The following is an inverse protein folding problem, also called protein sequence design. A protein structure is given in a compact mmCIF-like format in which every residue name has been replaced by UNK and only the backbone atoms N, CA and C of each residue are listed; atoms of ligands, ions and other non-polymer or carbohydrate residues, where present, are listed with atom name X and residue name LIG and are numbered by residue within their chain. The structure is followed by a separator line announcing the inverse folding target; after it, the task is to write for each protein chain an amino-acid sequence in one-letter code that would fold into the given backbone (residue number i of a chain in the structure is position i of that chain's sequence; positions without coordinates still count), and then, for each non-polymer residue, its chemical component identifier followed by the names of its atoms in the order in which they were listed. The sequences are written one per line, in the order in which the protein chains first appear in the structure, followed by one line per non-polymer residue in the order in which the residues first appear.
data_IF_245995938981
#
_entry.id   IF_245995938981
#
_cell.length_a   1.000
_cell.length_b   1.000
_cell.length_c   1.000
_cell.angle_alpha   90.00
_cell.angle_beta   90.00
_cell.angle_gamma   90.00
#
_symmetry.space_group_name_H-M   'P 1'
#
loop_
_entity.id
_entity.type
_entity.pdbx_description
1 polymer ?
#
# COMPACT_ATOMS: atom_id res chain seq x y z
N UNK A 1 2.19 16.97 -4.59
CA UNK A 1 1.68 15.42 -3.85
C UNK A 1 2.72 15.18 -2.93
N UNK A 2 1.43 14.85 -1.97
CA UNK A 2 2.35 13.95 -0.55
C UNK A 2 3.48 13.03 -1.09
N UNK A 3 5.07 12.81 -0.71
CA UNK A 3 5.80 11.35 -0.80
C UNK A 3 5.12 10.74 -0.32
N UNK A 4 4.71 9.54 -1.06
CA UNK A 4 4.30 7.80 -0.91
C UNK A 4 5.10 7.88 0.39
N UNK A 5 6.29 7.99 0.80
CA UNK A 5 6.77 7.16 2.17
C UNK A 5 6.40 7.85 3.57
N UNK A 6 5.82 9.03 3.41
CA UNK A 6 5.51 9.32 4.63
C UNK A 6 3.98 9.31 4.67
N UNK A 7 2.77 8.77 3.91
CA UNK A 7 1.55 8.05 4.23
C UNK A 7 1.11 7.11 5.03
N UNK A 8 0.51 6.84 5.84
CA UNK A 8 -0.69 6.11 6.49
C UNK A 8 -0.43 5.11 5.51
N UNK A 9 -1.25 3.87 6.36
CA UNK A 9 -1.90 2.81 5.23
C UNK A 9 -2.97 3.53 4.57
N UNK A 10 -3.99 4.10 5.65
CA UNK A 10 -5.47 4.45 5.52
C UNK A 10 -5.50 5.56 4.33
N UNK A 11 -4.60 6.86 4.24
CA UNK A 11 -4.27 7.44 3.39
C UNK A 11 -4.20 6.99 1.95
N UNK A 12 -2.88 6.00 2.29
CA UNK A 12 -2.16 5.25 0.92
C UNK A 12 -3.39 4.43 0.34
N UNK A 13 -4.08 4.02 0.82
CA UNK A 13 -5.35 2.76 0.05
C UNK A 13 -6.26 3.84 0.01
N UNK A 14 -6.61 4.78 0.58
CA UNK A 14 -7.50 5.53 0.02
C UNK A 14 -7.24 6.11 -1.43
N UNK A 15 -6.55 6.58 -1.59
CA UNK A 15 -5.40 7.54 -2.45
C UNK A 15 -5.66 6.30 -3.91
N UNK A 16 -4.77 5.02 -3.50
CA UNK A 16 -5.46 3.81 -4.71
C UNK A 16 -6.38 3.73 -4.68
N UNK A 17 -7.69 3.29 -4.12
CA UNK A 17 -8.75 3.64 -4.44
C UNK A 17 -9.60 4.76 -5.07
N UNK A 18 -9.12 5.69 -5.07
CA UNK A 18 -9.41 7.26 -5.66
C UNK A 18 -8.59 6.95 -7.35
N UNK A 19 -7.61 6.31 -7.37
CA UNK A 19 -7.06 6.14 -8.75
C UNK A 19 -7.26 5.14 -9.43
N UNK A 20 -7.92 3.58 -8.89
CA UNK A 20 -8.81 2.89 -9.55
C UNK A 20 -9.77 2.97 -10.19
N UNK A 21 -10.83 4.39 -9.35
CA UNK A 21 -11.47 4.61 -9.82
C UNK A 21 -11.77 5.41 -11.02
N UNK A 22 -10.90 6.34 -11.08
CA UNK A 22 -10.28 7.45 -12.57
C UNK A 22 -10.12 6.28 -13.15
N UNK A 23 -8.90 5.24 -13.55
CA UNK A 23 -8.83 4.88 -14.39
C UNK A 23 -9.82 3.74 -15.06
N UNK A 24 -10.80 3.18 -13.94
CA UNK A 24 -12.02 2.35 -14.44
C UNK A 24 -13.00 3.74 -15.19
N UNK A 25 -12.59 4.73 -15.04
CA UNK A 25 -13.74 5.77 -15.75
C UNK A 25 -13.50 5.39 -16.94
N UNK A 26 -12.58 5.68 -17.49
CA UNK A 26 -12.33 5.96 -19.14
C UNK A 26 -12.53 7.17 -19.54
N UNK A 27 -12.07 8.17 -18.96
CA UNK A 27 -12.18 9.68 -19.53
C UNK A 27 -10.73 10.10 -19.70
N UNK A 28 -9.93 8.80 -19.22
CA UNK A 28 -8.63 9.50 -19.10
C UNK A 28 -7.82 9.86 -20.35
N UNK A 29 -6.79 10.34 -20.73
CA UNK A 29 -6.03 10.26 -21.92
C UNK A 29 -5.05 9.18 -21.52
N UNK A 30 -4.07 8.79 -22.54
CA UNK A 30 -2.43 7.82 -22.51
C UNK A 30 -1.93 8.05 -21.49
N UNK A 31 -1.50 9.51 -21.26
CA UNK A 31 -0.59 9.89 -20.23
C UNK A 31 -0.95 10.27 -19.25
N UNK A 32 -2.56 10.26 -18.75
CA UNK A 32 -2.41 10.25 -17.60
C UNK A 32 -3.16 9.41 -17.52
N UNK A 33 -3.35 8.04 -17.93
CA UNK A 33 -3.56 6.89 -17.82
C UNK A 33 -2.15 5.92 -17.35
N UNK A 34 -1.54 6.20 -18.39
CA UNK A 34 0.07 5.49 -17.79
C UNK A 34 0.80 6.51 -16.14
N UNK A 35 0.08 7.74 -15.83
CA UNK A 35 1.23 8.29 -14.97
C UNK A 35 0.05 8.00 -13.22
N UNK A 36 -1.36 7.96 -13.20
CA UNK A 36 -1.93 6.95 -12.54
C UNK A 36 -1.36 5.65 -12.11
N UNK A 37 -1.44 4.99 -13.24
CA UNK A 37 -1.09 3.28 -13.03
C UNK A 37 0.34 3.11 -12.45
N UNK A 38 1.37 4.48 -12.47
CA UNK A 38 2.41 4.18 -12.10
C UNK A 38 2.37 5.07 -10.35
N UNK A 39 1.31 5.70 -10.55
CA UNK A 39 1.01 6.04 -8.99
C UNK A 39 0.67 4.74 -8.08
N UNK A 40 -0.07 4.69 -9.08
CA UNK A 40 -1.11 3.09 -7.94
C UNK A 40 0.23 2.24 -7.63
N UNK A 41 0.59 2.18 -8.58
CA UNK A 41 1.94 0.52 -8.53
C UNK A 41 2.62 1.54 -7.31
N UNK A 42 2.92 2.23 -6.78
CA UNK A 42 3.86 2.78 -5.87
C UNK A 42 3.12 2.68 -4.40
N UNK A 43 2.16 3.66 -4.34
CA UNK A 43 1.39 3.22 -3.71
C UNK A 43 0.71 1.63 -2.46
N UNK A 44 0.47 0.96 -3.74
CA UNK A 44 0.32 -0.66 -3.81
C UNK A 44 1.52 -1.10 -2.65
N UNK A 45 2.94 -1.17 -3.10
CA UNK A 45 4.01 -1.24 -2.80
C UNK A 45 4.58 -1.00 -1.21
N UNK A 46 3.97 0.34 -1.21
CA UNK A 46 3.89 1.05 0.00
C UNK A 46 2.90 0.84 1.21
N UNK A 47 1.67 0.31 0.96
CA UNK A 47 0.61 -0.69 1.55
C UNK A 47 0.80 -1.57 1.96
N UNK A 48 1.34 -2.73 0.71
CA UNK A 48 2.36 -4.10 1.26
C UNK A 48 3.21 -4.04 2.37
N UNK A 49 4.04 -3.22 2.28
CA UNK A 49 5.10 -3.05 3.11
C UNK A 49 4.66 -2.34 4.44
N UNK A 50 3.78 -1.14 4.57
CA UNK A 50 3.04 -1.26 6.11
C UNK A 50 2.49 -2.19 6.55
N UNK A 51 1.69 -3.59 5.76
CA UNK A 51 0.98 -4.50 6.12
C UNK A 51 2.28 -5.81 6.90
N UNK A 52 3.15 -5.84 5.95
CA UNK A 52 4.48 -6.63 6.34
C UNK A 52 4.54 -6.08 7.66
N UNK A 53 5.37 -4.99 7.79
CA UNK A 53 5.55 -4.47 9.10
C UNK A 53 4.74 -4.73 10.63
N UNK A 54 3.61 -4.77 10.32
CA UNK A 54 2.48 -4.98 10.77
C UNK A 54 2.09 -6.28 11.56
N UNK A 55 2.28 -7.31 10.62
CA UNK A 55 2.33 -8.58 10.72
C UNK A 55 3.67 -8.77 11.31
N UNK A 56 5.13 -8.50 11.48
CA UNK A 56 6.13 -8.85 12.22
C UNK A 56 5.85 -7.80 13.15
N UNK A 57 4.87 -7.33 13.42
CA UNK A 57 5.18 -6.34 15.34
C UNK A 57 4.22 -7.55 15.86
N UNK A 58 2.70 -7.96 15.25
CA UNK A 58 2.37 -9.26 15.89
C UNK A 58 2.84 -10.69 15.99
N UNK A 59 3.55 -10.94 14.77
CA UNK A 59 4.08 -12.44 15.08
C UNK A 59 4.88 -12.39 16.29
N UNK A 60 6.10 -10.94 16.91
CA UNK A 60 6.61 -10.34 17.94
C UNK A 60 5.75 -10.96 19.28
N UNK A 61 4.64 -10.32 18.87
CA UNK A 61 4.17 -10.08 20.28
C UNK A 61 3.11 -11.51 20.99
N UNK A 62 3.21 -12.45 20.13
CA UNK A 62 2.80 -13.63 20.20
C UNK A 62 3.88 -14.50 21.37
N UNK A 63 4.62 -13.80 21.32
CA UNK A 63 6.07 -14.52 22.07
C UNK A 63 5.93 -14.97 23.43
N UNK A 64 5.14 -14.14 24.38
CA UNK A 64 4.71 -14.04 25.35
C UNK A 64 3.52 -15.51 25.68
N UNK A 65 3.44 -16.23 24.66
CA UNK A 65 2.96 -17.60 25.06
C UNK A 65 4.01 -19.15 24.22
N UNK A 66 4.86 -18.78 23.93
CA UNK A 66 6.32 -19.61 23.28
C UNK A 66 6.31 -19.57 21.97
N UNK A 67 7.35 -19.00 21.53
CA UNK A 67 7.86 -19.08 19.87
C UNK A 67 8.87 -20.54 19.67
N UNK A 68 8.39 -20.56 18.53
CA UNK A 68 9.48 -21.64 17.78
C UNK A 68 10.16 -20.71 17.13
N UNK A 69 11.39 -21.51 16.93
CA UNK A 69 12.45 -20.49 16.21
C UNK A 69 12.10 -21.24 14.54
N UNK A 70 11.57 -20.20 13.55
CA UNK A 70 12.01 -20.16 12.29
C UNK A 70 13.31 -20.92 11.89
N UNK A 71 13.28 -22.32 11.63
CA UNK A 71 14.45 -22.86 10.43
C UNK A 71 14.11 -22.55 9.26
#
# INVERSE_FOLDING_TARGET
MSDINELSFEDAYAELEAIVLKLESGELSLEESVALFERGRRLSEHCQTLLDQAELRVSRLTDDGRLEPMN
#
